data_IF_989420675921
#
_entry.id   IF_989420675921
#
_cell.length_a   1.000
_cell.length_b   1.000
_cell.length_c   1.000
_cell.angle_alpha   90.00
_cell.angle_beta   90.00
_cell.angle_gamma   90.00
#
_symmetry.space_group_name_H-M   'P 1'
#
loop_
_entity.id
_entity.type
_entity.pdbx_description
1 polymer ?
#
# COMPACT_ATOMS: atom_id res chain seq x y z
N UNK A 1 7.24 -20.78 9.58
CA UNK A 1 5.85 -20.39 10.17
C UNK A 1 6.79 -20.40 11.75
N UNK A 2 6.50 -18.70 11.92
CA UNK A 2 6.79 -18.56 13.71
C UNK A 2 5.43 -17.66 14.20
N UNK A 3 4.91 -18.18 14.60
CA UNK A 3 4.12 -17.33 15.69
C UNK A 3 4.19 -16.75 16.88
N UNK A 4 4.80 -15.67 16.69
CA UNK A 4 5.03 -14.88 18.42
C UNK A 4 4.29 -14.14 18.59
N UNK A 5 3.63 -15.10 19.94
CA UNK A 5 2.57 -14.30 20.74
C UNK A 5 3.27 -13.98 21.56
N UNK A 6 2.96 -12.05 21.52
CA UNK A 6 3.05 -11.21 22.55
C UNK A 6 1.57 -10.78 23.16
N UNK A 7 1.00 -11.32 24.37
CA UNK A 7 0.25 -10.84 25.37
C UNK A 7 -0.10 -9.44 25.16
N UNK A 8 -1.90 -9.53 24.82
CA UNK A 8 -2.82 -8.55 25.74
C UNK A 8 -3.97 -8.99 26.10
N UNK A 9 -4.49 -8.52 27.14
CA UNK A 9 -5.77 -9.65 27.92
C UNK A 9 -6.62 -9.27 26.90
N UNK A 10 -7.57 -10.39 26.71
CA UNK A 10 -8.84 -10.25 26.32
C UNK A 10 -9.45 -11.22 25.17
N UNK A 11 -9.83 -12.57 25.11
CA UNK A 11 -10.12 -13.19 24.24
C UNK A 11 -10.04 -13.42 22.87
N UNK A 12 -9.50 -14.45 22.60
CA UNK A 12 -9.65 -15.05 21.25
C UNK A 12 -8.98 -14.04 20.15
N UNK A 13 -7.94 -13.15 20.20
CA UNK A 13 -7.51 -12.27 19.30
C UNK A 13 -7.27 -12.87 17.73
N UNK A 14 -8.10 -12.67 16.66
CA UNK A 14 -8.00 -13.20 15.11
C UNK A 14 -7.67 -12.10 14.83
N UNK A 15 -5.82 -11.74 15.19
CA UNK A 15 -4.96 -10.46 14.49
C UNK A 15 -5.46 -9.87 12.64
N UNK A 16 -6.77 -9.57 12.48
CA UNK A 16 -6.78 -9.10 10.99
C UNK A 16 -5.65 -8.16 10.72
N UNK A 17 -4.97 -7.71 11.40
CA UNK A 17 -3.82 -6.90 10.98
C UNK A 17 -2.53 -6.75 11.26
N UNK A 18 -1.38 -7.02 10.09
CA UNK A 18 -0.59 -7.28 9.87
C UNK A 18 0.72 -7.38 8.82
N UNK A 19 1.61 -8.12 8.22
CA UNK A 19 1.90 -8.18 7.21
C UNK A 19 2.34 -9.62 7.33
N UNK A 20 2.84 -9.57 5.51
CA UNK A 20 3.14 -11.06 5.31
C UNK A 20 4.45 -10.59 3.86
N UNK A 21 5.19 -11.15 3.89
CA UNK A 21 6.26 -11.04 3.38
C UNK A 21 7.09 -12.38 2.36
N UNK A 22 7.09 -11.99 1.06
CA UNK A 22 7.62 -13.27 0.10
C UNK A 22 9.06 -12.58 -0.77
N UNK A 23 10.32 -13.93 -0.20
CA UNK A 23 11.11 -13.52 -1.27
C UNK A 23 11.47 -14.50 -2.51
N UNK A 24 11.07 -13.71 -3.84
CA UNK A 24 11.49 -14.41 -4.89
C UNK A 24 13.30 -14.17 -5.47
N UNK A 25 13.82 -15.42 -5.47
CA UNK A 25 14.92 -15.41 -6.34
C UNK A 25 14.83 -15.42 -8.33
N UNK A 26 15.04 -14.87 -9.09
CA UNK A 26 14.62 -14.72 -10.59
C UNK A 26 16.31 -14.57 -11.15
N UNK A 27 17.13 -15.41 -11.80
CA UNK A 27 18.17 -14.61 -12.81
C UNK A 27 18.94 -13.83 -11.69
N UNK A 28 19.27 -13.91 -10.89
CA UNK A 28 20.31 -13.44 -9.54
C UNK A 28 19.34 -12.35 -8.90
N UNK A 29 18.55 -11.74 -9.67
CA UNK A 29 17.81 -10.93 -8.78
C UNK A 29 16.54 -11.33 -8.00
N UNK A 30 16.76 -10.55 -6.92
CA UNK A 30 16.13 -10.57 -5.96
C UNK A 30 14.95 -9.74 -5.48
N UNK A 31 13.90 -10.13 -5.16
CA UNK A 31 12.36 -9.60 -5.18
C UNK A 31 11.77 -9.50 -3.79
N UNK A 32 11.60 -8.34 -2.95
CA UNK A 32 11.14 -8.84 -1.95
C UNK A 32 9.34 -7.79 -2.25
N UNK A 33 8.42 -9.36 -1.69
CA UNK A 33 6.53 -9.09 -2.02
C UNK A 33 6.13 -8.27 -0.79
N UNK A 34 5.79 -7.61 0.01
CA UNK A 34 4.75 -7.22 1.56
C UNK A 34 3.67 -6.65 1.54
N UNK A 35 3.20 -7.78 1.43
CA UNK A 35 1.24 -7.17 1.55
C UNK A 35 1.05 -6.84 3.38
N UNK A 36 0.41 -6.09 3.65
CA UNK A 36 -0.39 -5.54 4.36
C UNK A 36 -1.60 -5.34 4.39
N UNK A 37 -2.23 -5.07 5.76
CA UNK A 37 -3.64 -4.82 6.41
C UNK A 37 -2.75 -3.82 7.70
N UNK A 38 -3.35 -2.72 7.28
CA UNK A 38 -2.58 -1.67 8.36
C UNK A 38 -3.78 -1.12 9.13
N UNK A 39 -3.96 -0.45 10.06
CA UNK A 39 -5.36 0.06 11.19
C UNK A 39 -6.00 1.07 10.44
N UNK A 40 -6.76 0.60 11.00
CA UNK A 40 -8.30 1.49 10.20
C UNK A 40 -7.95 2.50 11.06
N UNK A 41 -9.53 3.35 10.09
CA UNK A 41 -9.72 4.82 10.64
C UNK A 41 -9.18 6.44 10.46
N UNK A 42 -9.24 7.02 10.18
CA UNK A 42 -8.54 8.07 10.13
C UNK A 42 -7.71 8.60 10.34
N UNK A 43 -8.22 8.53 12.10
CA UNK A 43 -7.31 9.06 13.08
C UNK A 43 -6.13 8.75 13.20
N UNK A 44 -6.05 7.63 12.71
CA UNK A 44 -4.59 6.70 13.38
C UNK A 44 -3.39 6.42 12.33
N UNK A 45 -3.47 7.86 11.69
CA UNK A 45 -2.11 8.27 10.63
C UNK A 45 -0.46 7.72 11.82
N UNK A 46 -0.39 8.21 12.52
CA UNK A 46 0.86 7.85 13.25
C UNK A 46 0.93 6.11 13.65
N UNK A 47 0.14 5.16 13.99
CA UNK A 47 -0.37 4.38 14.13
C UNK A 47 0.11 3.38 13.10
N UNK A 48 -0.71 3.65 11.73
CA UNK A 48 0.11 3.12 10.61
C UNK A 48 1.43 3.46 10.45
N UNK A 49 1.85 4.64 10.66
CA UNK A 49 3.19 5.33 10.60
C UNK A 49 4.25 4.37 10.89
N UNK A 50 4.10 4.09 12.28
CA UNK A 50 4.52 3.34 13.22
C UNK A 50 4.57 1.29 12.49
N UNK A 51 3.61 1.34 12.26
CA UNK A 51 2.92 -0.13 11.86
C UNK A 51 3.90 -0.76 10.57
N UNK A 52 3.89 0.49 9.59
CA UNK A 52 4.70 0.64 8.25
C UNK A 52 6.87 0.68 8.71
N UNK A 53 6.90 1.78 9.96
CA UNK A 53 8.11 1.20 10.24
C UNK A 53 8.78 0.23 11.12
N UNK A 54 7.84 -0.25 11.83
CA UNK A 54 7.82 -1.71 12.43
C UNK A 54 8.24 -2.96 11.70
N UNK A 55 7.45 -3.49 10.61
CA UNK A 55 7.03 -4.13 9.72
C UNK A 55 8.58 -4.17 8.67
N UNK A 56 9.15 -2.45 8.13
CA UNK A 56 10.42 -2.30 7.46
C UNK A 56 11.22 -2.69 8.62
N UNK A 57 11.43 -2.73 9.62
CA UNK A 57 12.66 -2.99 10.43
C UNK A 57 12.52 -4.47 10.79
N UNK A 58 11.44 -4.91 11.04
CA UNK A 58 11.39 -6.15 11.75
C UNK A 58 11.63 -7.39 10.54
N UNK A 59 11.87 -7.13 8.89
CA UNK A 59 11.57 -7.54 8.26
C UNK A 59 13.20 -7.60 7.42
N UNK A 60 13.65 -6.28 7.56
CA UNK A 60 14.82 -6.01 6.71
C UNK A 60 16.13 -5.47 7.84
N UNK A 61 16.31 -5.54 9.37
CA UNK A 61 17.07 -5.09 10.37
C UNK A 61 18.06 -6.68 10.31
N UNK A 62 19.05 -7.00 10.27
CA UNK A 62 19.87 -7.71 10.68
C UNK A 62 19.71 -8.34 12.32
N UNK A 63 19.60 -7.30 13.05
CA UNK A 63 19.40 -7.30 14.41
C UNK A 63 18.15 -8.17 14.95
N UNK A 64 16.88 -7.96 14.23
CA UNK A 64 15.31 -8.54 14.12
C UNK A 64 15.62 -10.05 13.35
N UNK A 65 15.81 -9.69 12.07
CA UNK A 65 15.96 -10.92 11.11
C UNK A 65 17.58 -11.06 10.79
N UNK A 66 18.46 -12.08 11.71
CA UNK A 66 19.91 -12.97 11.23
C UNK A 66 19.63 -12.79 9.43
N UNK A 67 18.96 -13.38 9.23
CA UNK A 67 18.40 -14.01 7.94
C UNK A 67 17.93 -12.78 7.09
N UNK A 68 17.70 -11.76 7.25
CA UNK A 68 17.61 -10.54 6.51
C UNK A 68 18.98 -10.46 5.52
N UNK A 69 18.56 -10.21 3.62
CA UNK A 69 19.74 -9.79 2.63
C UNK A 69 18.89 -9.02 2.12
N UNK A 70 19.80 -8.43 1.29
CA UNK A 70 19.40 -6.90 0.48
C UNK A 70 18.83 -7.63 -0.54
N UNK A 71 17.49 -6.75 -0.99
CA UNK A 71 16.59 -6.99 -1.82
C UNK A 71 17.13 -6.40 -2.75
N UNK A 72 17.15 -6.47 -4.42
CA UNK A 72 16.92 -5.86 -5.26
C UNK A 72 15.69 -4.57 -6.02
N UNK A 73 15.16 -5.47 -5.51
CA UNK A 73 13.25 -4.55 -5.92
C UNK A 73 12.46 -4.77 -4.35
N UNK A 74 12.18 -4.11 -3.86
CA UNK A 74 10.93 -3.89 -2.98
C UNK A 74 9.72 -4.12 -3.21
N UNK A 75 8.38 -4.40 -3.33
CA UNK A 75 7.13 -4.04 -3.53
C UNK A 75 6.71 -4.27 -2.46
N UNK A 76 5.92 -3.39 -2.20
CA UNK A 76 4.85 -3.14 -0.85
C UNK A 76 3.44 -3.18 -1.73
N UNK A 77 2.36 -3.53 -0.79
CA UNK A 77 1.40 -3.43 -1.40
C UNK A 77 -0.08 -3.97 -0.35
N UNK A 78 -0.69 -3.54 -0.39
CA UNK A 78 -1.75 -4.28 0.56
C UNK A 78 -3.31 -3.04 0.48
N UNK A 79 -4.40 -3.02 1.52
CA UNK A 79 -4.93 -2.16 2.65
C UNK A 79 -4.11 -1.29 3.47
N UNK A 80 -3.29 -0.54 3.01
CA UNK A 80 -3.22 0.81 4.02
C UNK A 80 -3.35 1.48 4.83
N UNK A 81 -5.18 1.89 4.45
CA UNK A 81 -6.11 2.01 5.48
C UNK A 81 -5.73 3.83 5.44
N UNK A 82 -5.05 4.54 4.79
CA UNK A 82 -4.91 5.77 5.06
C UNK A 82 -5.93 6.37 4.06
N UNK A 83 -6.53 7.25 4.78
CA UNK A 83 -7.35 8.17 4.31
C UNK A 83 -7.46 10.03 3.71
N UNK A 84 -8.64 10.29 3.34
CA UNK A 84 -8.58 11.31 3.04
C UNK A 84 -8.57 12.55 4.56
N UNK A 85 -7.62 13.69 4.12
CA UNK A 85 -7.86 14.48 5.58
C UNK A 85 -8.68 15.85 5.77
N UNK A 86 -9.16 16.21 6.37
CA UNK A 86 -9.14 17.45 6.44
C UNK A 86 -10.50 17.82 5.28
N UNK A 87 -11.24 16.79 4.88
CA UNK A 87 -12.39 16.79 3.65
C UNK A 87 -13.63 16.00 3.79
N UNK A 88 -14.81 16.17 4.05
CA UNK A 88 -15.75 15.88 4.24
C UNK A 88 -16.46 14.69 3.49
N UNK A 89 -17.53 13.80 3.53
CA UNK A 89 -17.96 12.88 2.43
C UNK A 89 -18.56 13.62 1.46
N UNK A 90 -19.56 14.64 0.91
CA UNK A 90 -20.18 15.43 0.13
C UNK A 90 -19.08 16.06 -0.44
N UNK A 91 -18.57 16.94 -0.38
CA UNK A 91 -17.51 17.47 -0.89
C UNK A 91 -16.02 16.80 -1.70
N UNK A 92 -15.94 15.70 -0.86
CA UNK A 92 -15.12 14.45 -1.66
C UNK A 92 -15.64 13.94 -2.79
N UNK A 93 -17.09 13.37 -2.58
CA UNK A 93 -18.00 12.87 -3.82
C UNK A 93 -18.46 13.88 -4.89
N UNK A 94 -18.73 14.98 -3.99
CA UNK A 94 -18.88 16.03 -5.40
C UNK A 94 -17.88 16.14 -6.72
N UNK A 95 -16.60 16.08 -5.73
CA UNK A 95 -14.97 15.95 -6.80
C UNK A 95 -14.98 15.04 -7.86
N UNK A 96 -15.48 13.66 -7.19
CA UNK A 96 -15.35 12.45 -7.59
C UNK A 96 -15.94 12.12 -8.91
N UNK A 97 -17.46 12.55 -8.58
CA UNK A 97 -18.75 12.49 -9.90
C UNK A 97 -18.22 13.43 -10.50
N UNK A 98 -17.22 14.67 -10.69
CA UNK A 98 -17.05 15.91 -11.68
C UNK A 98 -15.49 15.30 -12.33
N UNK A 99 -15.06 13.69 -12.01
CA UNK A 99 -13.77 13.32 -12.44
C UNK A 99 -12.84 13.96 -12.18
N UNK A 100 -12.94 15.09 -11.03
CA UNK A 100 -11.82 15.99 -10.43
C UNK A 100 -11.08 15.22 -9.17
N UNK A 101 -11.19 14.43 -9.02
CA UNK A 101 -10.32 13.26 -8.12
C UNK A 101 -9.07 13.63 -7.33
N UNK A 102 -8.36 13.93 -8.78
CA UNK A 102 -6.81 14.36 -8.71
C UNK A 102 -6.79 15.75 -7.70
N UNK A 103 -7.63 16.81 -7.27
CA UNK A 103 -7.89 17.91 -6.77
C UNK A 103 -7.67 17.06 -4.95
N UNK A 104 -8.33 15.88 -4.85
CA UNK A 104 -8.04 15.05 -3.33
C UNK A 104 -6.77 15.20 -2.86
N UNK A 105 -5.48 14.97 -4.12
CA UNK A 105 -4.24 14.04 -3.58
C UNK A 105 -3.60 14.71 -2.32
N UNK A 106 -4.01 16.60 -2.27
CA UNK A 106 -3.43 16.94 -1.23
C UNK A 106 -4.44 16.77 0.40
N UNK A 107 -5.24 15.79 -0.09
CA UNK A 107 -5.93 15.57 1.19
C UNK A 107 -5.62 13.82 1.65
N UNK A 108 -4.71 13.59 0.86
CA UNK A 108 -4.39 11.85 0.93
C UNK A 108 -3.30 11.82 1.76
N UNK A 109 -3.49 11.24 3.15
CA UNK A 109 -2.73 11.06 4.43
C UNK A 109 -1.81 10.42 3.84
N UNK A 110 -1.33 9.13 2.87
CA UNK A 110 -0.40 8.08 2.44
C UNK A 110 0.66 9.20 1.66
N UNK A 111 0.51 10.32 0.86
CA UNK A 111 0.88 10.84 0.25
C UNK A 111 1.26 12.41 0.73
N UNK A 112 0.96 12.56 2.37
CA UNK A 112 1.55 13.63 2.49
C UNK A 112 2.19 13.02 3.42
N UNK A 113 2.74 11.91 4.21
CA UNK A 113 3.64 11.51 5.16
C UNK A 113 4.60 11.21 4.69
N UNK A 114 4.30 10.19 3.09
CA UNK A 114 5.46 10.11 2.23
C UNK A 114 6.73 11.18 1.56
N UNK A 115 5.61 12.19 1.67
CA UNK A 115 5.93 13.77 1.02
C UNK A 115 7.09 14.35 2.22
N UNK A 116 6.48 14.38 3.49
CA UNK A 116 7.38 14.33 4.68
C UNK A 116 8.36 13.65 4.97
N UNK A 117 8.52 12.20 4.35
CA UNK A 117 9.56 11.92 4.70
C UNK A 117 8.99 11.07 5.98
N UNK A 118 8.18 10.79 6.39
CA UNK A 118 7.60 10.05 7.53
C UNK A 118 8.16 8.42 7.22
N UNK A 119 7.58 8.01 6.62
CA UNK A 119 7.71 6.66 5.59
C UNK A 119 8.02 6.68 4.11
N UNK A 120 7.96 5.10 3.64
CA UNK A 120 7.98 4.78 2.51
C UNK A 120 9.58 5.55 1.74
N UNK A 121 10.09 6.12 2.53
CA UNK A 121 11.25 6.34 1.38
C UNK A 121 12.24 6.16 0.74
N UNK A 122 12.23 6.69 -0.36
CA UNK A 122 12.67 6.30 -1.79
C UNK A 122 12.05 5.01 -2.11
N UNK A 123 10.86 4.99 -1.71
CA UNK A 123 9.50 4.53 -2.75
C UNK A 123 8.99 4.96 -3.54
N UNK A 124 8.86 4.73 -4.89
CA UNK A 124 8.35 4.99 -6.15
C UNK A 124 6.67 4.98 -5.92
N UNK A 125 5.69 5.66 -6.15
CA UNK A 125 4.45 5.36 -6.37
C UNK A 125 3.57 5.37 -7.45
N UNK A 126 2.77 4.90 -8.58
CA UNK A 126 2.22 5.38 -9.56
C UNK A 126 1.15 6.86 -8.82
N UNK A 127 0.79 7.93 -9.85
CA UNK A 127 0.09 8.64 -10.43
C UNK A 127 -1.32 8.11 -9.87
N UNK A 128 -2.31 8.73 -8.53
CA UNK A 128 -3.82 7.94 -8.39
C UNK A 128 -4.75 8.87 -9.57
N UNK A 129 -4.57 8.22 -10.93
CA UNK A 129 -5.27 8.67 -11.70
C UNK A 129 -6.58 7.66 -12.09
N UNK A 130 -7.12 7.05 -10.85
CA UNK A 130 -8.05 6.43 -10.65
C UNK A 130 -8.61 6.84 -9.48
N UNK A 131 -10.40 6.61 -8.96
CA UNK A 131 -11.20 7.21 -8.09
C UNK A 131 -10.67 6.04 -6.90
N UNK A 132 -11.24 6.92 -5.79
CA UNK A 132 -10.87 6.71 -4.27
C UNK A 132 -11.28 4.64 -4.56
N UNK A 133 -10.53 3.90 -4.19
CA UNK A 133 -11.04 2.51 -3.91
C UNK A 133 -11.82 2.08 -2.58
N UNK A 134 -12.06 2.74 -1.40
CA UNK A 134 -12.61 2.63 -0.89
C UNK A 134 -14.00 4.04 -0.13
N UNK A 135 -14.86 3.76 -0.05
CA UNK A 135 -15.67 2.33 0.76
C UNK A 135 -17.04 2.53 -0.35
N UNK A 136 -17.06 1.25 -0.99
CA UNK A 136 -18.21 1.03 -1.34
C UNK A 136 -19.24 -0.16 -0.98
N UNK A 137 -20.81 0.16 -1.34
CA UNK A 137 -21.82 -0.34 -1.36
C UNK A 137 -21.47 -1.82 -1.99
N UNK A 138 -21.31 -3.12 -1.51
CA UNK A 138 -20.84 -4.19 -2.05
C UNK A 138 -22.35 -4.38 -3.12
N UNK A 139 -21.78 -4.91 -4.30
CA UNK A 139 -22.40 -5.16 -5.23
C UNK A 139 -22.41 -4.17 -6.22
N UNK A 140 -22.19 -3.13 -5.96
CA UNK A 140 -22.10 -2.05 -7.08
C UNK A 140 -20.76 -0.78 -6.97
N UNK A 141 -20.92 0.15 -7.92
CA UNK A 141 -20.13 1.16 -8.05
C UNK A 141 -20.30 2.70 -7.47
N UNK A 142 -21.49 2.71 -6.12
CA UNK A 142 -21.82 3.48 -5.27
C UNK A 142 -20.95 3.43 -4.53
N UNK A 143 -20.44 4.52 -3.76
CA UNK A 143 -19.62 5.08 -2.38
C UNK A 143 -20.92 4.61 -1.57
N UNK A 144 -20.27 4.44 -0.57
CA UNK A 144 -21.19 3.81 1.07
C UNK A 144 -22.32 4.67 1.53
N UNK A 145 -23.43 4.07 1.23
CA UNK A 145 -24.87 4.64 1.58
C UNK A 145 -25.72 4.38 3.19
N UNK A 146 -24.88 3.86 3.63
CA UNK A 146 -25.01 3.29 5.03
C UNK A 146 -24.96 4.46 6.04
N UNK A 147 -25.06 4.21 7.45
CA UNK A 147 -24.90 5.17 8.36
C UNK A 147 -24.08 6.20 8.63
N UNK A 148 -22.61 5.29 8.11
CA UNK A 148 -21.69 5.75 8.85
C UNK A 148 -20.98 6.97 7.31
N UNK A 149 -21.73 6.70 6.30
CA UNK A 149 -21.44 8.02 4.87
C UNK A 149 -20.11 8.00 4.75
N UNK A 150 -19.30 6.72 4.79
CA UNK A 150 -17.44 6.95 4.82
C UNK A 150 -17.10 7.75 3.70
N UNK A 151 -16.21 8.54 4.02
CA UNK A 151 -15.38 9.58 3.23
C UNK A 151 -14.70 8.68 2.21
N UNK A 152 -14.50 8.83 0.81
CA UNK A 152 -14.22 8.30 -0.02
C UNK A 152 -12.60 8.06 0.20
N UNK A 153 -11.46 7.06 0.08
CA UNK A 153 -10.10 6.92 -0.03
C UNK A 153 -9.56 6.28 -0.63
N UNK A 154 -8.23 6.04 -0.90
CA UNK A 154 -7.08 5.07 -1.56
C UNK A 154 -6.56 4.68 -0.74
N UNK A 155 -7.28 3.53 -0.17
CA UNK A 155 -7.11 2.40 1.17
C UNK A 155 -5.78 1.53 0.86
N UNK A 156 -6.22 1.26 -0.96
CA UNK A 156 -5.24 -0.23 -1.44
C UNK A 156 -4.09 0.69 -2.19
N UNK A 157 -3.51 0.24 -2.20
CA UNK A 157 -1.73 0.77 -2.69
C UNK A 157 -1.10 -0.36 -2.53
N UNK A 158 0.17 0.26 -3.71
CA UNK A 158 1.07 -0.44 -4.48
C UNK A 158 2.30 0.01 -4.52
N UNK A 159 3.46 0.16 -3.70
CA UNK A 159 4.91 1.28 -3.44
C UNK A 159 6.07 0.28 -4.32
N UNK A 160 6.99 0.73 -5.07
CA UNK A 160 8.19 -0.47 -5.15
C UNK A 160 8.94 0.71 -5.00
N UNK A 161 10.42 -0.18 -4.50
CA UNK A 161 11.66 0.59 -4.33
C UNK A 161 12.62 -0.37 -4.99
N UNK A 162 13.49 0.27 -5.42
CA UNK A 162 14.71 -0.41 -6.33
C UNK A 162 16.00 0.30 -5.17
N UNK A 163 17.16 -0.95 -5.24
CA UNK A 163 18.11 -0.48 -4.50
C UNK A 163 19.08 -0.33 -5.37
N UNK A 164 19.83 0.98 -5.70
CA UNK A 164 20.31 1.55 -6.44
C UNK A 164 21.94 0.51 -6.88
N UNK A 165 22.12 -0.11 -6.14
CA UNK A 165 23.85 -1.34 -5.76
C UNK A 165 23.54 -1.74 -6.88
N UNK A 166 22.48 -2.23 -7.73
CA UNK A 166 22.83 -3.75 -8.27
C UNK A 166 22.15 -3.37 -9.75
N UNK A 167 22.32 -1.99 -10.43
CA UNK A 167 21.79 -1.82 -11.90
C UNK A 167 20.94 -2.67 -12.47
N UNK A 168 19.67 -2.78 -11.32
CA UNK A 168 18.55 -2.89 -12.11
C UNK A 168 17.88 -1.69 -12.27
N UNK A 169 16.86 -1.53 -13.44
CA UNK A 169 16.13 -1.03 -13.26
C UNK A 169 14.64 -1.02 -13.39
N UNK A 170 13.64 -0.86 -13.07
CA UNK A 170 12.37 -0.81 -13.20
C UNK A 170 11.55 0.60 -13.58
N UNK A 171 10.77 0.16 -14.68
CA UNK A 171 9.42 1.35 -15.23
C UNK A 171 8.25 0.84 -14.85
N UNK A 172 7.60 1.57 -14.19
CA UNK A 172 6.06 1.54 -14.05
C UNK A 172 5.27 1.87 -15.23
N UNK A 173 4.38 0.71 -16.12
CA UNK A 173 3.69 0.86 -17.14
C UNK A 173 2.27 1.54 -17.00
N UNK A 174 2.03 1.12 -15.90
CA UNK A 174 0.37 1.22 -15.48
C UNK A 174 0.01 1.07 -14.05
N UNK A 175 -1.09 1.86 -13.36
CA UNK A 175 -1.28 1.63 -12.06
C UNK A 175 -2.77 2.22 -12.00
N UNK A 176 -3.83 1.23 -12.25
CA UNK A 176 -5.28 0.85 -12.21
C UNK A 176 -6.04 0.08 -11.06
N UNK A 177 -7.13 0.86 -10.74
CA UNK A 177 -8.53 0.02 -10.17
C UNK A 177 -9.26 -0.37 -11.00
N UNK A 178 -9.24 -1.60 -10.64
CA UNK A 178 -10.52 -2.02 -10.98
C UNK A 178 -11.42 -1.88 -11.51
N UNK A 179 -12.45 -0.98 -11.00
CA UNK A 179 -14.17 -0.69 -10.89
C UNK A 179 -14.64 -1.77 -11.72
N UNK A 180 -14.82 -2.49 -12.40
CA UNK A 180 -15.80 -3.21 -13.05
C UNK A 180 -16.13 -4.77 -11.92
N UNK A 181 -15.49 -4.24 -10.71
CA UNK A 181 -15.46 -5.86 -10.02
C UNK A 181 -16.18 -5.17 -9.13
N UNK A 182 -17.05 -5.86 -8.84
CA UNK A 182 -18.31 -5.48 -7.48
C UNK A 182 -18.35 -6.61 -6.11
N UNK A 183 -17.51 -7.55 -6.40
CA UNK A 183 -17.69 -8.32 -4.67
C UNK A 183 -17.27 -7.74 -3.63
N UNK A 184 -16.58 -6.56 -3.65
CA UNK A 184 -16.46 -6.25 -2.24
C UNK A 184 -16.82 -4.62 -1.97
N UNK A 185 -16.00 -4.20 -1.11
CA UNK A 185 -16.51 -2.58 -0.32
C UNK A 185 -15.31 -1.74 -0.95
N UNK A 186 -14.32 -2.62 -1.35
CA UNK A 186 -12.95 -2.25 -2.23
C UNK A 186 -12.90 -2.34 -3.45
N UNK A 187 -12.13 -1.66 -4.53
CA UNK A 187 -11.77 -2.35 -5.95
C UNK A 187 -10.38 -2.66 -5.90
N UNK A 188 -10.06 -3.49 -6.53
CA UNK A 188 -9.08 -4.46 -6.69
C UNK A 188 -7.94 -3.33 -7.35
N UNK A 189 -6.65 -3.17 -6.68
CA UNK A 189 -5.53 -2.17 -7.72
C UNK A 189 -4.36 -2.76 -8.27
N UNK A 190 -4.07 -2.67 -9.52
CA UNK A 190 -3.20 -3.41 -10.25
C UNK A 190 -1.88 -2.33 -10.47
N UNK A 191 -0.79 -2.83 -10.17
CA UNK A 191 0.48 -1.96 -10.81
C UNK A 191 0.93 -2.90 -12.25
N UNK A 192 1.49 -2.48 -12.89
CA UNK A 192 2.37 -3.29 -13.70
C UNK A 192 3.91 -2.89 -13.92
N UNK A 193 4.90 -3.42 -13.39
CA UNK A 193 6.40 -2.78 -13.33
C UNK A 193 7.05 -3.67 -13.80
N UNK A 194 7.86 -3.44 -15.14
CA UNK A 194 9.00 -3.79 -16.26
C UNK A 194 9.85 -3.76 -15.29
N UNK A 195 10.50 -4.88 -14.90
CA UNK A 195 12.04 -4.70 -14.78
C UNK A 195 12.97 -5.35 -16.05
N UNK A 196 13.69 -4.07 -15.93
CA UNK A 196 15.08 -4.51 -16.57
C UNK A 196 16.20 -5.11 -16.17
N UNK A 197 16.60 -6.41 -16.36
CA UNK A 197 17.29 -7.36 -16.27
C UNK A 197 18.68 -6.98 -16.97
N UNK A 198 20.05 -6.61 -16.08
CA UNK A 198 21.55 -6.41 -16.87
C UNK A 198 21.39 -7.12 -17.77
N UNK A 199 22.51 -7.09 -19.10
CA UNK A 199 22.47 -7.96 -19.99
C UNK A 199 23.66 -8.66 -19.47
N UNK A 200 23.33 -10.05 -19.51
CA UNK A 200 24.33 -11.00 -18.88
C UNK A 200 25.26 -10.51 -20.16
N UNK A 201 26.90 -10.15 -19.97
CA UNK A 201 27.54 -10.40 -20.99
C UNK A 201 27.86 -12.17 -21.44
N UNK A 202 27.62 -12.65 -21.85
CA UNK A 202 27.69 -13.83 -22.71
C UNK A 202 29.06 -13.89 -23.05
N UNK A 203 30.43 -14.44 -22.15
CA UNK A 203 31.40 -14.76 -22.87
C UNK A 203 31.53 -15.62 -24.15
#
# INVERSE_FOLDING_TARGET
>A
VDKESVGGCGGIIGRKKGAVAIRINYNGISLVFISCHLSAHGRNVEERNYECRHISHSLFSKILNPNSRPAHMIVWLGDLNYRLQGIDTHPARNLIDKDLHHKLHGNDQLLQQAGEGQIFNGFCEGTLTFKPTYKYNKGSSNYDTSHKVRVPAWTDRILFKIEDTYNVEANLRSYESLDEIYGSDHKPVKAHICLRLPQTQSN
#
